data_IF_855478139950
#
_entry.id   IF_855478139950
#
_cell.length_a   1.000
_cell.length_b   1.000
_cell.length_c   1.000
_cell.angle_alpha   90.00
_cell.angle_beta   90.00
_cell.angle_gamma   90.00
#
_symmetry.space_group_name_H-M   'P 1'
#
loop_
_entity.id
_entity.type
_entity.pdbx_description
1 polymer ?
#
# COMPACT_ATOMS: atom_id res chain seq x y z
N UNK A 1 -14.98 -18.71 12.43
CA UNK A 1 -14.96 -17.56 11.71
C UNK A 1 -13.58 -16.93 11.60
N UNK A 2 -13.12 -16.68 10.89
CA UNK A 2 -11.77 -16.16 10.95
C UNK A 2 -11.92 -14.62 11.29
N UNK A 3 -11.15 -14.00 11.61
CA UNK A 3 -11.02 -12.07 11.74
C UNK A 3 -10.91 -11.83 10.67
N UNK A 4 -12.12 -11.12 10.34
CA UNK A 4 -11.85 -9.90 9.03
C UNK A 4 -10.92 -8.39 9.47
N UNK A 5 -10.03 -8.00 8.59
CA UNK A 5 -9.20 -6.61 8.68
C UNK A 5 -9.40 -6.02 7.76
N UNK A 6 -9.40 -4.60 7.89
CA UNK A 6 -9.14 -4.10 6.63
C UNK A 6 -8.24 -3.05 7.02
N UNK A 7 -7.67 -3.21 5.29
CA UNK A 7 -6.79 -2.25 5.31
C UNK A 7 -6.84 -1.06 4.21
N UNK A 8 -5.64 -0.72 4.15
CA UNK A 8 -5.85 0.49 3.12
C UNK A 8 -4.50 0.70 2.33
N UNK A 9 -4.23 0.71 1.28
CA UNK A 9 -2.58 0.83 0.72
C UNK A 9 -2.84 2.36 -0.25
N UNK A 10 -1.80 2.91 -0.65
CA UNK A 10 -1.55 3.90 -1.30
C UNK A 10 -0.95 3.86 -2.66
N UNK A 11 -1.35 3.49 -3.65
CA UNK A 11 -0.78 3.97 -4.85
C UNK A 11 -0.30 4.76 -5.43
N UNK A 12 0.77 5.58 -4.92
CA UNK A 12 1.75 6.86 -4.95
C UNK A 12 2.59 6.89 -6.09
N UNK A 13 2.22 7.73 -7.22
CA UNK A 13 3.00 7.84 -8.37
C UNK A 13 3.87 9.40 -8.21
N UNK A 14 5.33 9.00 -9.21
CA UNK A 14 6.01 10.47 -8.91
C UNK A 14 5.59 10.57 -10.51
N UNK A 15 6.28 11.78 -11.11
CA UNK A 15 6.71 12.24 -12.45
C UNK A 15 6.88 11.36 -13.42
N UNK A 16 7.75 10.48 -12.89
CA UNK A 16 8.02 9.07 -13.99
C UNK A 16 7.38 8.27 -14.05
N UNK A 17 6.20 8.33 -13.14
CA UNK A 17 5.27 7.00 -13.65
C UNK A 17 5.78 5.51 -13.15
N UNK A 18 6.19 6.03 -11.81
CA UNK A 18 6.99 5.08 -10.86
C UNK A 18 6.31 4.88 -9.60
N UNK A 19 6.02 3.93 -8.90
CA UNK A 19 5.02 3.83 -7.90
C UNK A 19 6.42 3.45 -7.05
N UNK A 20 5.82 4.29 -5.69
CA UNK A 20 6.31 3.75 -4.25
C UNK A 20 6.15 2.74 -3.77
N UNK A 21 7.02 1.70 -3.69
CA UNK A 21 6.90 0.89 -2.81
C UNK A 21 7.66 0.25 -1.85
N UNK A 22 6.90 0.06 -0.54
CA UNK A 22 7.62 -0.62 0.68
C UNK A 22 8.17 -1.63 0.87
N UNK A 23 9.00 -2.15 1.40
CA UNK A 23 9.71 -3.27 1.92
C UNK A 23 9.25 -3.47 3.17
N UNK A 24 8.65 -4.90 3.18
CA UNK A 24 7.83 -4.91 4.80
C UNK A 24 9.58 -5.16 5.59
N UNK A 25 9.51 -5.22 7.14
CA UNK A 25 10.38 -5.28 8.17
C UNK A 25 10.28 -6.79 8.25
N UNK A 26 11.35 -6.92 9.05
CA UNK A 26 11.89 -7.98 9.48
C UNK A 26 10.47 -8.90 10.75
N UNK A 27 9.64 -7.43 11.43
CA UNK A 27 8.77 -7.84 12.57
C UNK A 27 7.48 -7.53 12.41
N UNK A 28 7.35 -6.90 10.96
CA UNK A 28 5.89 -6.74 10.01
C UNK A 28 5.70 -8.72 9.44
N UNK A 29 4.23 -8.61 9.69
CA UNK A 29 3.18 -9.82 9.16
C UNK A 29 4.00 -10.03 7.65
N UNK A 30 4.44 -11.48 7.23
CA UNK A 30 5.32 -11.68 5.70
C UNK A 30 6.43 -10.64 5.67
N UNK A 31 7.32 -11.08 6.63
CA UNK A 31 8.97 -10.55 6.17
C UNK A 31 9.47 -10.19 4.57
N UNK A 32 9.71 -9.35 4.53
CA UNK A 32 10.76 -9.17 3.44
C UNK A 32 9.43 -9.80 1.80
N UNK A 33 8.44 -9.06 2.04
CA UNK A 33 7.42 -8.44 0.90
C UNK A 33 7.43 -7.37 0.72
N UNK A 34 7.10 -7.08 -0.72
CA UNK A 34 7.01 -5.26 -0.93
C UNK A 34 5.33 -5.04 -1.11
N UNK A 35 5.33 -4.27 -0.45
CA UNK A 35 3.27 -3.75 -0.69
C UNK A 35 3.49 -2.57 -0.53
N UNK A 36 2.05 -1.78 -0.94
CA UNK A 36 1.75 -0.39 -1.44
C UNK A 36 1.90 0.04 0.65
N UNK A 37 2.59 1.53 0.91
CA UNK A 37 2.47 2.00 2.03
C UNK A 37 0.68 2.20 2.41
N UNK A 38 0.61 2.01 4.17
CA UNK A 38 -0.43 2.34 4.34
C UNK A 38 -0.65 1.37 5.35
N UNK A 39 -2.14 0.81 5.95
CA UNK A 39 -2.31 0.46 7.39
C UNK A 39 -3.89 0.07 7.57
N UNK A 40 -3.95 -0.54 8.56
CA UNK A 40 -5.74 -0.66 8.91
C UNK A 40 -6.20 0.76 9.29
N UNK A 41 -7.62 0.05 8.93
CA UNK A 41 -8.87 1.31 9.24
C UNK A 41 -8.68 0.91 10.91
N UNK A 42 -9.20 2.14 11.52
CA UNK A 42 -9.51 2.14 12.84
C UNK A 42 -11.18 1.90 13.01
N UNK A 43 -11.46 1.69 13.93
CA UNK A 43 -13.24 1.64 14.12
C UNK A 43 -13.81 2.86 13.96
N UNK A 44 -14.61 3.00 12.92
CA UNK A 44 -15.26 4.31 12.49
C UNK A 44 -14.37 5.31 11.79
N UNK A 45 -13.19 4.98 11.19
CA UNK A 45 -12.62 5.88 10.24
C UNK A 45 -12.61 5.43 9.12
N UNK A 46 -12.91 6.49 8.21
CA UNK A 46 -13.22 6.34 7.05
C UNK A 46 -12.06 6.17 6.02
N UNK A 47 -11.56 5.29 5.51
CA UNK A 47 -11.03 4.82 4.69
C UNK A 47 -9.78 5.62 3.80
N UNK A 48 -10.40 6.44 3.24
CA UNK A 48 -9.17 7.85 3.12
C UNK A 48 -8.62 8.58 4.22
N UNK A 49 -9.46 8.84 4.98
CA UNK A 49 -8.17 9.48 6.29
C UNK A 49 -7.69 8.76 6.97
N UNK A 50 -7.85 7.00 7.06
CA UNK A 50 -6.70 6.03 7.56
C UNK A 50 -6.00 6.06 6.82
N UNK A 51 -6.23 6.46 5.64
CA UNK A 51 -5.04 6.07 4.43
C UNK A 51 -3.99 7.28 4.72
N UNK A 52 -4.78 8.88 4.80
CA UNK A 52 -3.59 9.95 4.62
C UNK A 52 -2.75 9.56 6.14
N UNK A 53 -3.61 8.79 7.36
CA UNK A 53 -3.31 9.06 8.90
C UNK A 53 -2.21 8.00 8.35
N UNK A 54 -2.12 6.75 8.44
CA UNK A 54 -1.12 5.92 7.74
C UNK A 54 0.14 6.45 7.09
N UNK A 55 -0.10 6.99 5.98
CA UNK A 55 1.08 7.31 5.23
C UNK A 55 1.78 8.81 5.67
N UNK A 56 1.25 9.36 6.97
CA UNK A 56 1.88 10.29 7.52
C UNK A 56 3.21 10.19 8.64
N UNK A 57 1.81 8.50 9.39
CA UNK A 57 2.99 8.12 10.25
C UNK A 57 3.94 7.05 9.70
N UNK A 58 3.70 6.40 8.88
CA UNK A 58 4.94 5.36 7.57
C UNK A 58 6.16 6.20 7.28
N UNK A 59 5.40 7.23 6.39
CA UNK A 59 6.57 7.79 5.82
C UNK A 59 6.85 9.52 5.88
N UNK A 60 6.36 9.91 7.26
CA UNK A 60 6.45 11.57 7.39
C UNK A 60 5.64 12.36 6.05
N UNK A 61 4.52 11.76 5.28
CA UNK A 61 4.45 12.19 4.49
C UNK A 61 2.79 12.93 4.15
N UNK A 62 2.32 14.11 3.79
CA UNK A 62 1.15 14.56 3.46
C UNK A 62 0.82 13.94 1.27
N UNK A 63 -0.75 13.05 1.93
CA UNK A 63 -0.78 12.66 0.23
C UNK A 63 -2.32 13.66 0.12
N UNK A 64 -3.09 13.24 -0.83
CA UNK A 64 -4.46 13.67 -1.61
C UNK A 64 -4.30 12.27 -2.09
N UNK A 65 -5.68 11.65 -1.33
CA UNK A 65 -6.17 10.23 -1.70
C UNK A 65 -7.27 10.70 -2.64
N UNK A 66 -6.94 10.00 -4.33
CA UNK A 66 -7.74 10.15 -4.94
C UNK A 66 -8.89 8.97 -5.45
N UNK A 67 -8.46 8.12 -6.97
CA UNK A 67 -10.06 7.27 -7.06
C UNK A 67 -9.59 5.98 -6.63
N UNK A 68 -10.34 4.60 -5.82
CA UNK A 68 -9.93 3.54 -5.72
C UNK A 68 -9.55 2.67 -6.89
N UNK A 69 -8.75 2.00 -7.04
CA UNK A 69 -8.22 1.49 -8.02
C UNK A 69 -8.84 0.49 -7.65
N UNK A 70 -8.46 -1.22 -6.88
CA UNK A 70 -9.12 -2.19 -6.27
C UNK A 70 -9.70 -2.23 -5.34
N UNK A 71 -10.17 -3.44 -4.58
CA UNK A 71 -10.72 -3.70 -3.33
C UNK A 71 -10.33 -5.25 -3.63
N UNK A 72 -9.45 -5.67 -2.88
CA UNK A 72 -9.15 -7.44 -2.83
C UNK A 72 -9.69 -7.77 -1.27
N UNK A 73 -10.23 -9.23 -1.27
CA UNK A 73 -10.41 -9.77 -0.32
C UNK A 73 -9.71 -11.06 -0.21
N UNK A 74 -8.69 -11.16 0.45
CA UNK A 74 -7.39 -12.31 0.55
C UNK A 74 -7.57 -13.04 1.93
N UNK A 75 -7.72 -14.25 1.67
CA UNK A 75 -7.74 -15.20 2.74
C UNK A 75 -6.59 -15.77 3.49
N UNK A 76 -5.62 -15.55 4.71
CA UNK A 76 -4.81 -16.24 5.03
C UNK A 76 -5.22 -16.84 5.77
N UNK A 77 -4.05 -17.58 6.62
CA UNK A 77 -4.32 -18.83 7.55
C UNK A 77 -5.75 -18.56 8.74
N UNK A 78 -5.06 -17.02 9.12
CA UNK A 78 -6.15 -16.64 10.62
C UNK A 78 -6.84 -15.81 9.92
N UNK A 79 -6.62 -14.91 9.40
CA UNK A 79 -7.56 -13.58 9.03
C UNK A 79 -7.56 -13.72 7.53
N UNK A 80 -8.85 -12.89 7.61
CA UNK A 80 -9.61 -12.30 5.91
C UNK A 80 -8.62 -10.70 5.95
N UNK A 81 -8.09 -10.16 5.09
CA UNK A 81 -7.90 -9.20 4.85
C UNK A 81 -8.84 -8.63 3.59
N UNK A 82 -9.61 -7.45 3.75
CA UNK A 82 -10.19 -6.50 2.78
C UNK A 82 -9.19 -5.22 2.63
N UNK A 83 -8.40 -5.63 1.44
CA UNK A 83 -7.47 -4.41 1.32
C UNK A 83 -8.32 -3.47 0.37
N UNK A 84 -7.99 -2.52 0.39
CA UNK A 84 -8.66 -1.12 -0.92
C UNK A 84 -7.49 -0.34 -0.91
N UNK A 85 -6.86 -0.05 -2.17
CA UNK A 85 -6.15 0.57 -2.63
C UNK A 85 -6.35 1.40 -3.36
N UNK A 86 -5.60 3.01 -3.40
CA UNK A 86 -6.03 4.09 -4.10
C UNK A 86 -5.22 4.97 -4.75
N UNK A 87 -5.39 5.54 -5.58
CA UNK A 87 -4.32 6.56 -6.19
C UNK A 87 -4.15 7.61 -5.21
N UNK A 88 -2.51 7.67 -4.94
CA UNK A 88 -2.61 8.58 -4.27
C UNK A 88 -1.15 9.84 -4.88
N UNK A 89 -1.42 10.71 -4.41
CA UNK A 89 0.40 12.29 -4.89
C UNK A 89 0.56 12.87 -3.37
N UNK A 90 2.00 12.44 -3.18
CA UNK A 90 2.57 13.33 -2.81
C UNK A 90 2.02 14.91 -2.69
N UNK A 91 1.33 15.49 -1.70
CA UNK A 91 0.97 16.99 -1.36
C UNK A 91 2.40 17.45 -0.74
N UNK A 92 2.92 17.06 -0.03
CA UNK A 92 4.04 17.60 1.19
C UNK A 92 4.71 16.35 1.56
N UNK A 93 6.00 16.89 1.56
CA UNK A 93 7.33 15.89 2.34
C UNK A 93 8.20 15.05 1.34
N UNK A 94 8.93 13.96 1.89
CA UNK A 94 9.53 13.18 1.06
C UNK A 94 9.77 12.45 1.67
N UNK A 95 9.09 11.02 1.12
CA UNK A 95 9.09 10.01 1.82
C UNK A 95 10.17 8.96 2.65
N UNK A 96 10.03 8.69 4.18
CA UNK A 96 11.12 8.03 4.80
C UNK A 96 10.45 6.72 4.98
N UNK A 97 11.90 5.78 5.01
CA UNK A 97 11.25 4.12 6.09
C UNK A 97 10.88 4.29 7.15
N UNK A 98 10.35 4.88 7.99
CA UNK A 98 10.16 5.15 9.42
C UNK A 98 9.92 3.34 9.73
N UNK A 99 8.67 2.85 9.34
CA UNK A 99 8.12 1.32 10.05
C UNK A 99 8.59 0.30 8.89
N UNK A 100 9.19 0.75 7.33
CA UNK A 100 9.57 -0.01 6.55
C UNK A 100 10.76 -0.47 6.77
N UNK A 101 11.35 -1.49 5.97
CA UNK A 101 12.87 -1.69 6.03
C UNK A 101 13.43 -1.07 4.45
N UNK A 102 12.80 -0.23 3.99
CA UNK A 102 13.18 -0.20 2.49
C UNK A 102 12.17 0.37 1.97
N UNK A 103 12.17 1.73 1.17
CA UNK A 103 11.39 2.70 -0.07
C UNK A 103 12.12 2.62 -1.19
N UNK A 104 11.49 2.44 -2.20
CA UNK A 104 11.59 2.08 -3.49
C UNK A 104 10.62 2.24 -4.56
N UNK A 105 11.44 3.78 -5.42
CA UNK A 105 10.40 3.99 -6.63
C UNK A 105 10.35 2.85 -7.74
N UNK A 106 9.73 2.46 -8.12
CA UNK A 106 9.68 1.23 -9.26
C UNK A 106 8.41 1.64 -10.38
N UNK A 107 9.08 1.45 -11.34
CA UNK A 107 8.41 1.70 -12.70
C UNK A 107 7.26 0.54 -12.82
N UNK A 108 6.16 1.05 -13.34
CA UNK A 108 4.98 0.21 -13.00
C UNK A 108 5.30 -0.89 -13.97
N UNK A 109 5.84 -1.24 -14.96
CA UNK A 109 6.47 -2.28 -15.91
C UNK A 109 7.12 -3.49 -14.79
N UNK A 110 8.14 -2.93 -14.00
CA UNK A 110 8.99 -3.49 -13.56
C UNK A 110 8.64 -4.29 -12.15
N UNK A 111 7.22 -3.10 -11.44
CA UNK A 111 6.66 -4.12 -10.16
C UNK A 111 6.52 -5.69 -10.27
N UNK A 112 6.26 -6.43 -11.30
CA UNK A 112 6.31 -7.62 -11.13
C UNK A 112 7.97 -8.15 -10.74
N UNK A 113 8.45 -7.91 -10.82
CA UNK A 113 9.72 -8.74 -10.43
C UNK A 113 9.77 -8.54 -8.88
N UNK A 114 8.93 -7.68 -7.96
CA UNK A 114 9.11 -7.57 -6.87
C UNK A 114 8.26 -8.68 -6.45
N UNK A 115 8.95 -9.04 -5.00
CA UNK A 115 8.15 -9.92 -4.10
C UNK A 115 6.88 -9.70 -3.29
N UNK A 116 6.04 -9.51 -3.94
CA UNK A 116 4.45 -8.78 -3.54
C UNK A 116 4.16 -9.73 -2.38
N UNK A 117 3.12 -8.81 -1.17
CA UNK A 117 2.34 -9.39 -0.61
C UNK A 117 1.20 -9.63 -1.03
N UNK A 118 0.68 -11.44 -1.09
CA UNK A 118 -0.67 -11.67 -1.67
C UNK A 118 -1.68 -10.90 -2.04
N UNK A 119 -1.79 -9.97 -1.08
CA UNK A 119 -3.22 -9.08 -1.66
C UNK A 119 -3.08 -7.50 -2.34
N UNK A 120 -1.61 -7.97 -2.67
CA UNK A 120 -1.51 -6.45 -3.27
C UNK A 120 -1.44 -7.25 -4.88
N UNK A 121 -1.10 -8.33 -5.38
CA UNK A 121 -0.53 -8.58 -6.12
C UNK A 121 -1.57 -8.06 -7.33
N UNK A 122 -2.98 -8.67 -7.00
CA UNK A 122 -4.52 -7.90 -7.78
C UNK A 122 -4.30 -6.15 -8.16
N UNK A 123 -3.54 -5.60 -7.79
CA UNK A 123 -3.49 -3.92 -7.77
C UNK A 123 -2.06 -3.85 -8.78
N UNK A 124 -0.89 -4.64 -8.77
CA UNK A 124 0.17 -5.04 -9.35
C UNK A 124 -0.42 -5.07 -10.22
N UNK A 125 -1.48 -6.17 -11.34
CA UNK A 125 -1.14 -6.68 -12.08
C UNK A 125 -2.27 -5.44 -13.10
N UNK A 126 -3.33 -4.75 -12.37
CA UNK A 126 -3.83 -3.59 -12.63
C UNK A 126 -3.17 -2.65 -12.88
N UNK A 127 -2.52 -2.20 -12.46
CA UNK A 127 -1.48 -0.92 -12.74
C UNK A 127 -0.36 -1.22 -13.96
N UNK A 128 -0.45 -2.25 -14.12
CA UNK A 128 0.73 -2.79 -15.29
C UNK A 128 -0.60 -2.54 -16.94
N UNK A 129 -1.76 -2.20 -16.66
CA UNK A 129 -2.20 -2.08 -18.10
C UNK A 129 -2.72 -0.68 -17.99
N UNK A 130 -1.93 0.37 -17.21
CA UNK A 130 -1.81 1.55 -17.58
C UNK A 130 -0.87 2.20 -18.78
N UNK A 131 0.04 0.77 -18.94
CA UNK A 131 1.31 1.23 -19.71
C UNK A 131 1.63 0.15 -20.82
#
# INVERSE_FOLDING_TARGET
MKKKVSVVGAVILNDDNEVLCALRSPIMSLPNYWEFPGGKIKVGEEPRDALVREIKEELDCIITVGKTIEIVEHEYENIIVHLVTYKAIIKSGTPKAIEHSELRWVSVTDLKELKWAPADIPTVLILKDWY
#
